data_IF_411544302673
#
_entry.id   IF_411544302673
#
_cell.length_a   1.000
_cell.length_b   1.000
_cell.length_c   1.000
_cell.angle_alpha   90.00
_cell.angle_beta   90.00
_cell.angle_gamma   90.00
#
_symmetry.space_group_name_H-M   'P 1'
#
loop_
_entity.id
_entity.type
_entity.pdbx_description
1 polymer ?
#
# COMPACT_ATOMS: atom_id res chain seq x y z
N UNK A 1 3.63 -0.19 1.46
CA UNK A 1 4.56 0.12 0.75
C UNK A 1 3.95 -0.54 -0.83
N UNK A 2 3.89 -1.58 -0.85
CA UNK A 2 3.71 -2.32 -2.28
C UNK A 2 2.79 -1.82 -2.57
N UNK A 3 1.51 -2.40 -2.61
CA UNK A 3 0.49 -1.23 -3.12
C UNK A 3 0.52 0.41 -3.17
N UNK A 4 1.09 1.16 -2.45
CA UNK A 4 1.42 2.77 -2.77
C UNK A 4 2.27 2.43 -3.84
N UNK A 5 3.58 1.71 -4.14
CA UNK A 5 4.54 2.06 -5.73
C UNK A 5 3.75 1.31 -6.59
N UNK A 6 2.84 0.18 -6.61
CA UNK A 6 2.08 -0.22 -7.85
C UNK A 6 0.93 0.79 -8.34
N UNK A 7 0.43 1.52 -7.30
CA UNK A 7 -0.79 2.49 -7.85
C UNK A 7 -0.21 3.52 -8.40
N UNK A 8 1.68 3.84 -8.13
CA UNK A 8 1.84 5.37 -8.60
C UNK A 8 2.71 4.81 -9.64
N UNK A 9 3.34 3.59 -9.83
CA UNK A 9 4.34 3.49 -11.08
C UNK A 9 3.95 2.25 -11.64
N UNK A 10 2.73 1.50 -11.32
CA UNK A 10 2.41 0.09 -12.08
C UNK A 10 3.06 -0.88 -11.58
N UNK A 11 4.39 -1.06 -10.90
CA UNK A 11 5.03 -2.29 -10.36
C UNK A 11 5.55 -2.18 -9.10
N UNK A 12 5.79 -3.25 -8.61
CA UNK A 12 6.12 -3.25 -6.94
C UNK A 12 7.60 -3.02 -6.70
N UNK A 13 8.24 -2.57 -7.89
CA UNK A 13 9.70 -1.65 -7.76
C UNK A 13 10.11 -0.59 -8.87
N UNK A 14 10.70 0.55 -7.91
CA UNK A 14 11.39 1.62 -9.20
C UNK A 14 12.34 1.60 -9.06
N UNK A 15 13.17 1.76 -10.34
CA UNK A 15 15.10 1.91 -10.16
C UNK A 15 15.47 1.01 -9.39
N UNK A 16 15.35 -0.26 -9.20
CA UNK A 16 15.99 -1.19 -8.63
C UNK A 16 15.72 -1.22 -6.93
N UNK A 17 14.77 -0.26 -6.62
CA UNK A 17 13.93 0.03 -4.82
C UNK A 17 12.55 -1.30 -5.12
N UNK A 18 13.54 -1.17 -3.60
CA UNK A 18 12.00 -1.91 -3.24
C UNK A 18 10.98 -1.14 -2.51
N UNK A 19 9.26 -1.55 -2.64
CA UNK A 19 8.58 -0.46 -2.32
C UNK A 19 8.77 0.03 -1.02
N UNK A 20 9.71 -0.34 -0.11
CA UNK A 20 9.60 -0.11 1.73
C UNK A 20 10.36 0.83 1.36
N UNK A 21 11.70 0.97 0.29
CA UNK A 21 12.97 2.04 -0.07
C UNK A 21 11.64 3.45 -0.70
N UNK A 22 10.95 2.90 -1.50
CA UNK A 22 10.20 4.13 -2.46
C UNK A 22 9.13 4.71 -1.32
N UNK A 23 8.43 3.93 -0.63
CA UNK A 23 7.69 4.96 0.48
C UNK A 23 8.93 5.17 1.67
N UNK A 24 9.40 5.27 1.84
CA UNK A 24 10.60 5.84 2.70
C UNK A 24 11.11 7.02 2.47
N UNK A 25 11.36 7.01 1.02
CA UNK A 25 11.66 7.91 0.24
C UNK A 25 10.74 9.02 0.24
N UNK A 26 9.48 8.91 -0.12
CA UNK A 26 8.40 9.81 0.42
C UNK A 26 8.10 10.80 1.18
N UNK A 27 8.18 9.70 2.38
CA UNK A 27 8.33 10.03 3.79
C UNK A 27 9.32 11.13 4.28
N UNK A 28 10.78 10.81 3.97
CA UNK A 28 11.83 11.26 4.90
C UNK A 28 12.28 11.97 3.62
N UNK A 29 12.24 12.16 2.27
CA UNK A 29 13.53 12.40 1.58
C UNK A 29 12.21 13.22 0.01
N UNK A 30 11.91 14.39 1.03
CA UNK A 30 10.47 14.70 -0.14
C UNK A 30 11.18 15.64 -1.55
N UNK A 31 12.23 16.21 -0.76
CA UNK A 31 12.35 17.39 -1.76
C UNK A 31 13.54 16.58 -3.00
N UNK A 32 14.03 15.72 -2.97
CA UNK A 32 14.51 14.85 -3.46
C UNK A 32 13.75 14.16 -4.68
N UNK A 33 12.59 13.27 -3.78
CA UNK A 33 11.57 12.49 -4.64
C UNK A 33 10.16 13.30 -5.34
N UNK A 34 9.84 14.86 -4.95
CA UNK A 34 9.35 15.41 -5.88
C UNK A 34 9.67 15.46 -7.16
N UNK A 35 10.82 15.53 -7.37
CA UNK A 35 11.43 15.43 -8.68
C UNK A 35 11.51 14.47 -9.45
N UNK A 36 11.15 13.33 -8.87
CA UNK A 36 11.54 11.69 -9.71
C UNK A 36 9.86 11.53 -10.52
N UNK A 37 10.16 11.00 -11.93
CA UNK A 37 8.79 10.50 -12.85
C UNK A 37 8.47 9.18 -12.26
N UNK A 38 8.00 9.14 -11.12
CA UNK A 38 7.22 7.67 -11.11
C UNK A 38 6.55 7.99 -11.25
N UNK A 39 4.96 9.02 -10.57
CA UNK A 39 3.63 9.01 -10.98
C UNK A 39 3.01 8.12 -12.45
N UNK A 40 2.73 7.43 -12.84
CA UNK A 40 2.04 6.80 -14.09
C UNK A 40 0.72 7.56 -14.26
N UNK A 41 1.03 7.96 -15.48
CA UNK A 41 -0.44 9.17 -16.03
C UNK A 41 -0.77 8.22 -17.12
N UNK A 42 -2.34 7.41 -17.43
CA UNK A 42 -2.06 6.22 -18.32
C UNK A 42 -3.28 7.44 -19.40
N UNK A 43 -4.23 8.68 -18.94
CA UNK A 43 -4.83 9.45 -19.35
C UNK A 43 -4.08 10.28 -20.34
N UNK A 44 -4.73 10.69 -21.61
CA UNK A 44 -3.97 11.51 -22.46
C UNK A 44 -4.77 12.69 -22.00
N UNK A 45 -6.01 12.85 -21.17
CA UNK A 45 -6.64 14.44 -20.99
C UNK A 45 -5.51 14.70 -19.73
N UNK A 46 -5.43 13.88 -18.38
CA UNK A 46 -4.42 14.53 -17.66
C UNK A 46 -3.16 14.88 -18.01
N UNK A 47 -2.22 14.00 -19.17
CA UNK A 47 -0.87 14.20 -19.26
C UNK A 47 -1.17 15.53 -20.38
N UNK A 48 -2.04 16.46 -20.50
CA UNK A 48 -2.24 17.63 -21.29
C UNK A 48 -2.47 18.41 -20.26
N UNK A 49 -3.24 18.66 -19.25
CA UNK A 49 -3.46 19.31 -18.31
C UNK A 49 -2.42 19.03 -17.38
N UNK A 50 -1.50 17.96 -17.28
CA UNK A 50 -0.15 18.07 -16.63
C UNK A 50 1.00 18.51 -17.09
N UNK A 51 0.58 19.53 -18.56
CA UNK A 51 1.69 19.49 -19.34
C UNK A 51 3.13 18.30 -19.36
N UNK A 52 2.45 17.38 -19.29
CA UNK A 52 3.79 16.55 -19.51
C UNK A 52 3.70 15.42 -20.93
N UNK A 53 5.18 15.19 -21.38
CA UNK A 53 5.49 14.20 -22.40
C UNK A 53 4.53 12.95 -22.65
N UNK A 54 5.73 12.17 -21.86
CA UNK A 54 5.72 11.30 -21.23
C UNK A 54 4.44 10.29 -20.36
N UNK A 55 4.56 9.47 -20.08
CA UNK A 55 3.77 8.39 -19.48
C UNK A 55 3.51 8.28 -17.85
N UNK A 56 4.80 9.31 -17.35
CA UNK A 56 5.18 9.43 -15.62
C UNK A 56 5.34 11.22 -15.70
N UNK A 57 4.78 11.23 -14.61
CA UNK A 57 4.50 12.73 -14.02
C UNK A 57 5.63 12.76 -12.76
N UNK A 58 6.34 14.05 -12.33
CA UNK A 58 6.51 14.29 -11.11
C UNK A 58 5.69 14.93 -10.08
N UNK A 59 5.80 14.71 -9.15
CA UNK A 59 4.73 15.23 -7.78
C UNK A 59 5.28 16.90 -8.62
N UNK A 60 5.82 17.88 -8.66
CA UNK A 60 6.12 19.00 -9.11
C UNK A 60 5.18 19.31 -10.38
N UNK A 61 4.74 18.66 -11.08
CA UNK A 61 4.01 18.55 -12.37
C UNK A 61 2.43 18.87 -12.37
N UNK A 62 2.27 18.42 -11.32
CA UNK A 62 0.88 19.01 -10.65
C UNK A 62 0.72 20.00 -9.89
N UNK A 63 1.66 21.16 -10.34
CA UNK A 63 1.84 22.40 -9.44
C UNK A 63 2.45 23.36 -10.56
N UNK A 64 1.13 24.62 -11.12
CA UNK A 64 2.15 25.52 -12.05
C UNK A 64 2.93 26.21 -11.16
N UNK A 65 3.88 27.32 -11.98
CA UNK A 65 4.94 28.22 -11.38
C UNK A 65 4.37 29.02 -10.87
N UNK A 66 3.13 29.45 -10.57
CA UNK A 66 1.88 30.19 -9.73
C UNK A 66 1.54 29.44 -8.41
N UNK A 67 1.86 28.67 -8.13
CA UNK A 67 1.43 27.42 -6.99
C UNK A 67 0.54 26.73 -6.79
N UNK A 68 -0.65 27.02 -7.67
CA UNK A 68 -1.88 26.62 -8.67
C UNK A 68 -1.70 25.30 -8.31
N UNK A 69 -2.68 24.32 -8.12
CA UNK A 69 -3.17 22.67 -8.20
C UNK A 69 -3.57 22.47 -10.05
N UNK A 70 -2.95 22.11 -10.67
CA UNK A 70 -3.14 22.26 -12.18
C UNK A 70 -4.90 21.28 -12.37
N UNK A 71 -4.92 20.80 -11.59
CA UNK A 71 -5.94 19.49 -11.77
C UNK A 71 -7.73 19.81 -11.37
N UNK A 72 -7.02 20.97 -10.22
CA UNK A 72 -8.73 21.66 -9.44
C UNK A 72 -9.59 22.37 -10.35
N UNK A 73 -9.66 22.65 -11.18
CA UNK A 73 -10.67 23.60 -11.81
C UNK A 73 -11.85 22.03 -12.85
N UNK A 74 -10.55 21.02 -13.55
CA UNK A 74 -11.00 20.07 -14.03
C UNK A 74 -11.91 19.14 -13.06
N UNK A 75 -11.24 18.98 -11.92
CA UNK A 75 -12.14 18.30 -10.58
C UNK A 75 -13.06 19.43 -9.88
N UNK A 76 -13.28 20.27 -10.18
CA UNK A 76 -14.20 21.36 -9.36
C UNK A 76 -15.88 20.91 -10.58
N UNK A 77 -15.43 20.71 -11.64
CA UNK A 77 -16.22 20.17 -13.05
C UNK A 77 -16.82 19.04 -12.59
N UNK A 78 -15.99 18.26 -12.19
CA UNK A 78 -16.00 17.07 -12.26
C UNK A 78 -17.75 16.78 -11.06
N UNK A 79 -16.56 17.53 -9.88
CA UNK A 79 -17.63 17.46 -8.57
C UNK A 79 -19.26 18.44 -8.71
N UNK A 80 -19.47 18.96 -9.91
CA UNK A 80 -20.32 20.06 -10.08
C UNK A 80 -21.47 18.98 -11.35
N UNK A 81 -21.07 18.20 -11.69
CA UNK A 81 -21.38 16.64 -12.22
C UNK A 81 -21.55 17.42 -13.83
N UNK A 82 -21.06 18.19 -14.42
CA UNK A 82 -20.38 18.64 -15.78
C UNK A 82 -19.71 17.44 -16.47
N UNK A 83 -19.89 17.16 -17.84
CA UNK A 83 -19.42 15.91 -18.69
C UNK A 83 -18.05 16.73 -18.90
N UNK A 84 -17.08 15.77 -18.64
CA UNK A 84 -15.72 15.98 -18.77
C UNK A 84 -15.25 14.72 -19.47
N UNK A 85 -14.44 15.02 -20.42
CA UNK A 85 -13.76 14.06 -21.19
C UNK A 85 -12.73 13.31 -20.48
N UNK A 86 -13.42 11.75 -20.52
CA UNK A 86 -11.71 10.96 -19.61
C UNK A 86 -11.68 11.37 -18.03
N UNK A 87 -13.04 11.46 -17.48
CA UNK A 87 -13.17 11.81 -16.34
C UNK A 87 -12.22 10.76 -15.10
N UNK A 88 -12.34 9.48 -15.70
CA UNK A 88 -12.20 8.55 -15.09
C UNK A 88 -10.14 8.45 -15.11
N UNK A 89 -9.88 8.86 -15.95
CA UNK A 89 -8.12 9.02 -15.98
C UNK A 89 -7.73 10.83 -15.46
N UNK A 90 -8.73 11.21 -15.04
CA UNK A 90 -8.27 12.40 -14.36
C UNK A 90 -8.81 12.37 -12.91
N UNK A 91 -9.80 11.66 -12.55
CA UNK A 91 -10.06 11.19 -11.52
C UNK A 91 -8.78 10.31 -10.26
N UNK A 92 -8.38 9.26 -11.27
CA UNK A 92 -7.27 8.24 -11.55
C UNK A 92 -5.88 9.67 -10.72
N UNK A 93 -5.80 10.06 -11.88
CA UNK A 93 -4.34 11.37 -11.45
C UNK A 93 -4.45 11.85 -10.50
N UNK A 94 -5.32 12.84 -9.91
CA UNK A 94 -6.07 13.29 -8.70
C UNK A 94 -5.87 12.22 -7.78
N UNK A 95 -6.13 10.71 -8.02
CA UNK A 95 -6.38 10.00 -6.56
C UNK A 95 -4.12 9.92 -6.34
N UNK A 96 -3.64 9.75 -7.31
CA UNK A 96 -2.34 9.44 -7.10
C UNK A 96 -2.01 10.87 -6.31
N UNK A 97 -2.25 11.86 -7.02
CA UNK A 97 -1.26 13.05 -5.99
C UNK A 97 -1.99 13.22 -4.47
N UNK A 98 -3.24 13.34 -4.76
CA UNK A 98 -3.43 13.08 -2.74
C UNK A 98 -3.04 11.72 -1.90
N UNK A 99 -2.77 10.88 -2.59
CA UNK A 99 -2.23 9.63 -1.67
C UNK A 99 -0.99 10.17 -1.75
N UNK A 100 0.49 10.82 -2.40
CA UNK A 100 1.35 11.02 -2.23
C UNK A 100 1.32 12.01 -1.12
N UNK A 101 0.30 12.78 -1.11
CA UNK A 101 0.08 14.25 -0.26
C UNK A 101 0.01 13.28 1.21
N UNK A 102 -0.83 12.49 1.31
CA UNK A 102 -0.87 11.78 2.37
C UNK A 102 0.15 11.22 3.50
N UNK A 103 0.83 10.43 2.49
CA UNK A 103 1.94 10.02 2.59
C UNK A 103 3.16 11.40 3.25
N UNK A 104 3.64 11.83 2.09
CA UNK A 104 4.11 12.93 2.60
C UNK A 104 4.11 13.87 4.12
N UNK A 105 3.02 14.48 3.99
CA UNK A 105 2.33 14.91 5.16
C UNK A 105 2.31 13.85 6.68
N UNK A 106 2.36 12.61 6.08
CA UNK A 106 2.57 12.21 7.22
C UNK A 106 1.25 11.62 7.60
N UNK A 107 -0.28 11.92 6.98
CA UNK A 107 -1.05 12.13 7.83
C UNK A 107 -1.93 10.37 7.59
N UNK A 108 -1.17 9.17 6.58
CA UNK A 108 -1.48 8.07 6.49
C UNK A 108 -0.85 7.53 7.22
N UNK A 109 -0.15 7.56 8.30
CA UNK A 109 0.57 7.25 9.60
C UNK A 109 0.01 7.08 10.30
N UNK A 110 -1.27 7.01 10.78
CA UNK A 110 -2.13 7.28 12.09
C UNK A 110 -1.59 5.66 12.77
N UNK A 111 -0.24 6.00 13.66
CA UNK A 111 0.33 5.04 14.70
C UNK A 111 0.34 5.43 15.73
N UNK A 112 -0.15 6.26 16.19
CA UNK A 112 -0.30 6.91 17.72
C UNK A 112 -2.15 6.31 18.20
N UNK A 113 -1.78 5.19 19.00
CA UNK A 113 -3.06 4.91 19.71
C UNK A 113 -3.28 5.73 20.86
N UNK A 114 -5.11 6.25 21.32
CA UNK A 114 -4.92 6.94 21.97
C UNK A 114 -6.35 6.97 22.70
N UNK A 115 -6.42 6.12 23.94
CA UNK A 115 -7.95 6.07 24.29
C UNK A 115 -8.91 7.61 24.83
N UNK A 116 -10.31 7.39 24.31
CA UNK A 116 -10.55 8.68 24.78
C UNK A 116 -10.70 9.14 26.40
N UNK A 117 -11.34 9.88 26.74
CA UNK A 117 -11.39 10.22 28.45
C UNK A 117 -12.42 9.32 29.11
N UNK A 118 -13.28 8.58 28.31
CA UNK A 118 -14.33 7.34 28.89
C UNK A 118 -13.55 6.13 28.93
N UNK A 119 -12.61 5.94 28.66
CA UNK A 119 -11.20 4.97 28.28
C UNK A 119 -12.25 3.96 27.26
N UNK A 120 -13.46 4.44 27.05
CA UNK A 120 -13.98 3.00 25.91
C UNK A 120 -13.77 2.72 24.64
N UNK A 121 -13.24 3.55 23.92
CA UNK A 121 -12.79 3.47 22.26
C UNK A 121 -11.39 3.82 22.26
N UNK A 122 -10.82 3.06 21.39
CA UNK A 122 -9.45 3.27 20.77
C UNK A 122 -9.23 4.25 19.73
N UNK A 123 -8.80 5.16 19.84
CA UNK A 123 -8.42 5.36 18.21
C UNK A 123 -7.45 5.59 17.78
N UNK A 124 -6.72 5.75 16.48
CA UNK A 124 -5.70 5.72 16.21
C UNK A 124 -5.16 7.31 15.15
N UNK A 125 -4.20 8.07 15.88
CA UNK A 125 -3.64 9.28 14.77
C UNK A 125 -2.45 8.96 14.67
N UNK A 126 -2.34 10.12 13.33
CA UNK A 126 -1.53 10.19 12.48
C UNK A 126 -0.63 11.89 13.69
N UNK A 127 0.42 11.92 13.36
CA UNK A 127 1.32 13.54 13.83
C UNK A 127 0.21 14.59 13.05
N UNK A 128 -0.72 14.52 12.47
CA UNK A 128 -1.22 16.22 11.62
C UNK A 128 -2.25 15.91 11.58
N UNK A 129 -2.91 14.50 12.34
CA UNK A 129 -4.36 14.71 12.94
C UNK A 129 -5.00 15.65 13.97
N UNK A 130 -6.19 16.21 13.86
CA UNK A 130 -6.70 16.64 14.78
C UNK A 130 -7.05 15.63 16.09
N UNK A 131 -5.99 15.98 17.03
CA UNK A 131 -5.62 15.13 18.58
C UNK A 131 -6.66 15.78 19.36
N UNK A 132 -7.36 14.54 20.36
CA UNK A 132 -8.17 15.52 21.52
C UNK A 132 -7.76 16.43 21.96
N UNK A 133 -8.55 17.13 22.81
CA UNK A 133 -8.09 18.75 23.52
C UNK A 133 -7.99 18.64 24.99
N UNK A 134 -8.48 17.15 25.45
CA UNK A 134 -8.18 17.34 26.56
C UNK A 134 -6.65 15.67 27.35
N UNK A 135 -6.24 15.67 25.56
CA UNK A 135 -5.24 15.14 25.53
C UNK A 135 -3.82 15.59 26.79
N UNK A 136 -3.26 14.82 27.67
CA UNK A 136 -2.25 15.02 27.97
C UNK A 136 -1.17 15.60 27.71
N UNK A 137 -0.43 16.43 28.03
CA UNK A 137 0.29 17.32 27.34
C UNK A 137 1.70 17.14 26.70
N UNK A 138 2.40 16.00 27.29
CA UNK A 138 3.37 14.75 27.02
C UNK A 138 3.11 14.54 26.30
N UNK A 139 2.32 13.62 26.01
CA UNK A 139 1.34 12.32 24.68
C UNK A 139 1.40 13.29 23.56
N UNK A 140 0.51 14.32 23.75
CA UNK A 140 0.51 15.34 22.90
C UNK A 140 1.66 15.88 22.29
N UNK A 141 2.39 16.33 22.64
CA UNK A 141 3.99 16.79 22.36
C UNK A 141 5.03 14.99 22.05
N UNK A 142 4.28 14.16 22.25
CA UNK A 142 5.50 13.04 21.67
C UNK A 142 4.73 12.50 20.48
N UNK A 143 3.41 12.60 19.89
CA UNK A 143 2.53 12.42 18.66
C UNK A 143 3.11 13.32 18.05
N UNK A 144 3.38 14.37 18.50
CA UNK A 144 3.87 15.25 17.35
C UNK A 144 5.10 15.95 16.73
N UNK A 145 5.77 15.33 17.59
CA UNK A 145 7.48 15.74 17.41
C UNK A 145 7.77 14.27 17.10
N UNK A 146 7.24 13.21 17.10
CA UNK A 146 8.38 11.89 17.26
C UNK A 146 8.61 11.68 15.78
N UNK A 147 8.08 11.58 14.69
CA UNK A 147 8.07 11.56 13.34
C UNK A 147 9.35 12.75 12.66
N UNK A 148 8.83 13.46 13.52
CA UNK A 148 9.66 14.39 12.74
C UNK A 148 11.26 14.34 13.45
N UNK A 149 11.41 13.80 14.84
CA UNK A 149 12.97 13.67 15.38
C UNK A 149 13.31 12.11 14.49
N UNK A 150 12.48 11.27 14.22
CA UNK A 150 13.01 9.85 13.30
C UNK A 150 13.10 10.78 12.35
N UNK A 151 12.71 11.74 11.47
CA UNK A 151 13.22 11.65 10.15
C UNK A 151 14.24 12.91 10.18
N UNK A 152 14.60 13.53 11.37
CA UNK A 152 15.68 14.36 11.58
C UNK A 152 16.99 13.74 12.26
N UNK A 153 16.99 12.39 12.65
CA UNK A 153 18.32 10.84 12.90
C UNK A 153 18.12 10.76 12.21
N UNK A 154 17.45 10.11 10.77
CA UNK A 154 17.42 9.59 9.50
C UNK A 154 18.10 10.75 8.71
N UNK A 155 18.39 12.08 8.57
CA UNK A 155 18.77 12.81 7.49
C UNK A 155 19.85 13.05 8.09
N UNK A 156 20.43 12.92 9.63
CA UNK A 156 21.96 13.17 10.34
C UNK A 156 22.78 12.02 9.72
N UNK A 157 22.31 10.63 9.46
CA UNK A 157 22.54 9.37 9.35
C UNK A 157 22.58 8.84 10.27
N UNK A 158 21.57 9.37 11.61
CA UNK A 158 22.21 8.88 13.21
C UNK A 158 21.02 7.07 13.15
N UNK A 159 21.23 6.20 12.35
CA UNK A 159 19.98 5.06 12.55
C UNK A 159 20.11 4.76 13.51
N UNK A 160 21.09 4.45 14.53
CA UNK A 160 20.60 3.75 16.12
C UNK A 160 19.51 4.52 16.61
N UNK A 161 20.10 6.19 16.75
CA UNK A 161 18.74 6.83 17.74
C UNK A 161 17.65 7.32 16.97
N UNK A 162 17.60 6.60 15.25
CA UNK A 162 16.30 6.77 14.99
C UNK A 162 15.36 5.52 14.80
N UNK A 163 15.80 3.67 15.18
CA UNK A 163 15.73 3.11 15.94
C UNK A 163 15.25 3.41 17.22
N UNK A 164 16.08 3.54 18.15
CA UNK A 164 15.55 3.54 19.76
C UNK A 164 14.51 4.49 19.95
N UNK A 165 14.11 5.40 18.86
CA UNK A 165 12.97 6.66 18.80
C UNK A 165 11.59 5.59 17.98
N UNK A 166 11.94 4.73 17.15
CA UNK A 166 10.91 3.97 16.90
C UNK A 166 10.47 2.94 18.03
N UNK A 167 11.69 2.31 18.91
CA UNK A 167 11.26 1.55 19.80
C UNK A 167 10.31 2.18 20.70
N UNK A 168 10.63 3.63 21.19
CA UNK A 168 10.05 4.30 21.56
C UNK A 168 8.53 4.30 21.34
N UNK A 169 8.08 4.58 20.23
CA UNK A 169 6.89 4.67 19.62
C UNK A 169 6.32 3.35 19.61
N UNK A 170 6.90 1.76 19.81
CA UNK A 170 6.64 0.75 19.81
C UNK A 170 6.15 0.64 21.31
N UNK A 171 6.66 1.12 22.36
CA UNK A 171 6.50 0.99 23.21
C UNK A 171 5.28 2.04 23.97
N UNK A 172 5.36 2.60 23.64
CA UNK A 172 3.93 3.78 23.62
C UNK A 172 2.81 2.75 22.95
N UNK A 173 3.09 2.15 21.83
CA UNK A 173 1.67 1.78 21.27
C UNK A 173 1.50 0.54 22.04
N UNK A 174 2.12 -0.09 23.02
CA UNK A 174 2.27 -1.49 23.58
C UNK A 174 1.38 -1.25 24.89
N UNK A 175 1.51 0.04 25.64
CA UNK A 175 1.30 0.87 26.87
C UNK A 175 -0.21 1.27 26.65
N UNK A 176 -0.61 1.99 25.23
CA UNK A 176 -2.06 2.58 24.93
C UNK A 176 -2.38 1.63 24.47
N UNK A 177 -2.80 0.45 23.77
CA UNK A 177 -3.18 -0.81 23.22
C UNK A 177 -3.51 -1.64 24.46
N UNK A 178 -3.08 -1.99 25.64
CA UNK A 178 -3.18 -2.55 26.73
C UNK A 178 -3.89 -4.06 26.00
N UNK A 179 -2.78 -4.62 25.70
CA UNK A 179 -3.24 -6.15 24.82
C UNK A 179 -3.96 -6.28 23.44
N UNK A 180 -4.34 -5.39 23.18
CA UNK A 180 -5.64 -5.31 22.13
C UNK A 180 -4.52 -5.10 20.98
N UNK A 181 -3.05 -5.31 20.84
CA UNK A 181 -2.15 -5.56 19.60
C UNK A 181 -2.43 -6.69 19.40
N UNK A 182 -1.99 -7.21 18.34
CA UNK A 182 -1.74 -8.71 17.37
C UNK A 182 -0.49 -9.24 18.05
N UNK A 183 -0.52 -10.54 18.82
CA UNK A 183 1.07 -11.11 19.05
C UNK A 183 1.86 -11.18 17.97
N UNK A 184 3.40 -11.38 18.12
CA UNK A 184 4.58 -11.03 17.34
C UNK A 184 4.15 -12.11 16.12
N UNK A 185 3.59 -12.93 16.50
CA UNK A 185 3.85 -14.07 15.77
C UNK A 185 2.78 -14.35 14.16
N UNK A 186 1.45 -13.32 14.74
CA UNK A 186 0.70 -12.60 13.60
C UNK A 186 1.07 -11.74 12.86
N UNK A 187 2.01 -11.03 13.71
CA UNK A 187 2.52 -9.91 12.42
C UNK A 187 3.86 -10.44 11.52
N UNK A 188 4.28 -11.36 12.29
CA UNK A 188 5.68 -12.06 11.49
C UNK A 188 4.36 -12.86 10.36
N UNK A 189 3.52 -13.54 10.69
CA UNK A 189 3.02 -14.44 9.68
C UNK A 189 2.32 -12.88 8.18
N UNK A 190 1.66 -12.60 8.97
CA UNK A 190 1.13 -11.56 8.13
C UNK A 190 2.07 -10.76 7.10
N UNK A 191 3.27 -10.13 8.13
CA UNK A 191 4.49 -9.79 6.79
C UNK A 191 4.83 -10.77 5.77
N UNK A 192 4.57 -12.03 6.28
CA UNK A 192 5.69 -13.51 5.28
C UNK A 192 4.10 -13.03 4.44
N UNK A 193 3.39 -12.91 4.24
CA UNK A 193 1.95 -13.30 3.77
C UNK A 193 2.26 -12.51 2.67
N UNK A 194 2.42 -11.03 2.98
CA UNK A 194 2.00 -10.06 1.97
C UNK A 194 3.30 -9.69 1.26
N UNK A 195 4.56 -10.50 1.47
CA UNK A 195 5.80 -10.30 0.57
C UNK A 195 5.24 -11.47 -0.79
N UNK A 196 4.45 -12.52 -0.45
CA UNK A 196 4.44 -13.35 -1.38
C UNK A 196 3.37 -13.40 -2.36
N UNK A 197 3.27 -12.74 -3.48
CA UNK A 197 1.86 -12.90 -4.61
C UNK A 197 1.82 -13.88 -5.01
N UNK A 198 1.30 -14.84 -4.27
CA UNK A 198 1.16 -16.46 -4.70
C UNK A 198 -0.22 -16.15 -6.00
N UNK A 199 -1.23 -15.60 -4.97
CA UNK A 199 -2.80 -15.55 -5.57
C UNK A 199 -2.90 -15.85 -7.16
N UNK A 200 -2.06 -14.93 -8.00
CA UNK A 200 -2.16 -15.32 -9.15
C UNK A 200 -1.52 -16.35 -9.99
N UNK A 201 -0.13 -16.86 -9.18
CA UNK A 201 0.63 -17.82 -9.44
C UNK A 201 -0.16 -19.23 -8.78
N UNK A 202 -0.80 -19.51 -7.98
CA UNK A 202 -1.26 -20.36 -7.50
C UNK A 202 -2.65 -20.74 -8.05
N UNK A 203 -3.60 -19.75 -8.99
CA UNK A 203 -4.56 -19.26 -9.52
C UNK A 203 -4.18 -20.19 -10.81
N UNK A 204 -2.86 -20.02 -11.55
CA UNK A 204 -2.55 -20.21 -12.52
C UNK A 204 -2.06 -21.77 -12.76
N UNK A 205 -1.70 -22.38 -11.35
CA UNK A 205 -1.05 -23.85 -11.21
C UNK A 205 -2.32 -24.57 -11.54
N UNK A 206 -3.44 -24.13 -10.48
CA UNK A 206 -4.89 -24.45 -10.68
C UNK A 206 -5.33 -25.18 -11.78
N UNK A 207 -5.58 -23.89 -12.63
CA UNK A 207 -6.00 -23.95 -13.99
C UNK A 207 -5.03 -25.02 -14.69
N UNK A 208 -3.60 -24.93 -15.08
CA UNK A 208 -2.84 -26.09 -15.43
C UNK A 208 -3.12 -27.21 -15.31
N UNK A 209 -3.05 -27.80 -13.71
CA UNK A 209 -3.79 -29.01 -13.28
C UNK A 209 -5.07 -29.58 -13.62
N UNK A 210 -5.68 -28.30 -13.69
CA UNK A 210 -6.98 -29.18 -13.84
C UNK A 210 -7.00 -29.20 -15.75
N UNK A 211 -6.48 -28.47 -16.15
CA UNK A 211 -6.67 -28.98 -17.90
C UNK A 211 -6.08 -30.00 -17.81
N UNK A 212 -4.49 -30.47 -17.56
CA UNK A 212 -3.99 -31.65 -17.54
C UNK A 212 -4.99 -32.69 -17.26
N UNK A 213 -5.59 -33.05 -16.22
CA UNK A 213 -6.93 -33.20 -15.66
C UNK A 213 -7.93 -33.88 -16.43
N UNK A 214 -8.08 -32.54 -17.11
CA UNK A 214 -9.65 -32.62 -18.52
C UNK A 214 -8.71 -34.20 -19.49
N UNK A 215 -7.65 -33.24 -19.97
CA UNK A 215 -6.82 -33.89 -21.16
C UNK A 215 -6.57 -35.66 -21.05
N UNK A 216 -6.01 -35.93 -19.61
CA UNK A 216 -6.09 -37.40 -19.03
C UNK A 216 -7.49 -37.70 -18.82
N UNK A 217 -8.60 -37.61 -18.32
CA UNK A 217 -9.76 -38.11 -18.74
C UNK A 217 -9.97 -38.20 -19.84
N UNK A 218 -9.70 -37.29 -20.54
CA UNK A 218 -10.72 -37.46 -22.24
C UNK A 218 -9.76 -38.69 -23.15
N UNK A 219 -8.51 -38.12 -22.53
CA UNK A 219 -7.55 -39.72 -23.27
C UNK A 219 -7.93 -40.81 -22.63
N UNK A 220 -8.17 -41.27 -21.61
CA UNK A 220 -9.09 -42.51 -21.11
C UNK A 220 -10.19 -43.10 -21.58
N UNK A 221 -10.89 -41.98 -21.64
CA UNK A 221 -12.16 -42.20 -22.50
C UNK A 221 -12.18 -42.56 -23.87
N UNK A 222 -11.34 -41.80 -24.66
CA UNK A 222 -10.89 -42.21 -25.91
C UNK A 222 -10.23 -43.55 -26.12
N UNK A 223 -9.56 -44.07 -25.51
CA UNK A 223 -8.78 -45.18 -25.42
C UNK A 223 -9.47 -46.65 -24.23
N UNK A 224 -10.41 -46.24 -24.52
CA UNK A 224 -11.26 -47.44 -23.43
C UNK A 224 -10.33 -47.78 -22.44
N UNK A 225 -9.65 -47.30 -21.60
CA UNK A 225 -8.58 -47.57 -20.85
C UNK A 225 -9.08 -47.30 -19.79
N UNK A 226 -8.85 -48.04 -18.46
CA UNK A 226 -9.37 -47.41 -16.98
C UNK A 226 -8.82 -46.51 -16.52
N UNK A 227 -9.25 -45.67 -15.80
CA UNK A 227 -8.45 -44.82 -15.07
C UNK A 227 -7.85 -45.35 -14.26
N UNK A 228 -6.12 -45.05 -14.13
CA UNK A 228 -5.80 -45.31 -12.99
C UNK A 228 -5.77 -45.18 -11.80
N UNK A 229 -6.23 -46.00 -10.58
CA UNK A 229 -6.82 -45.36 -9.23
C UNK A 229 -5.17 -44.65 -8.93
N UNK A 230 -4.13 -44.98 -9.07
CA UNK A 230 -3.01 -43.97 -8.42
C UNK A 230 -2.77 -42.60 -8.87
N UNK A 231 -3.65 -42.34 -10.55
CA UNK A 231 -3.49 -41.74 -10.92
C UNK A 231 -4.37 -40.63 -10.05
N UNK A 232 -5.56 -40.67 -10.02
CA UNK A 232 -6.27 -40.12 -9.71
C UNK A 232 -6.18 -39.80 -7.90
N UNK A 233 -5.90 -40.47 -7.44
CA UNK A 233 -5.42 -40.29 -5.53
C UNK A 233 -4.47 -39.17 -5.99
N UNK A 234 -3.44 -39.34 -6.52
CA UNK A 234 -2.24 -38.22 -6.49
C UNK A 234 -3.26 -36.71 -7.04
N UNK A 235 -3.99 -36.93 -7.89
CA UNK A 235 -4.45 -35.97 -8.65
C UNK A 235 -5.37 -34.43 -7.00
N UNK A 236 -6.47 -36.24 -6.70
CA UNK A 236 -7.07 -35.65 -5.28
C UNK A 236 -6.06 -34.65 -4.54
N UNK A 237 -5.34 -35.55 -3.88
CA UNK A 237 -4.00 -35.15 -3.08
C UNK A 237 -3.82 -33.29 -4.05
N UNK A 238 -3.23 -33.57 -4.64
CA UNK A 238 -2.82 -32.02 -5.20
C UNK A 238 -3.75 -30.94 -4.97
N UNK A 239 -5.23 -31.44 -5.47
CA UNK A 239 -6.58 -30.28 -5.30
C UNK A 239 -6.63 -29.93 -4.10
N UNK A 240 -6.45 -31.07 -2.67
CA UNK A 240 -6.91 -30.91 -1.32
C UNK A 240 -5.34 -29.84 -0.74
N UNK A 241 -4.41 -30.12 -1.39
CA UNK A 241 -3.15 -28.69 -1.41
C UNK A 241 -3.73 -27.43 -1.77
N UNK A 242 -4.23 -27.37 -3.11
CA UNK A 242 -4.43 -26.42 -3.24
C UNK A 242 -5.36 -25.77 -2.78
N UNK A 243 -6.72 -26.27 -2.50
CA UNK A 243 -7.83 -25.65 -1.75
C UNK A 243 -7.11 -25.48 0.26
N UNK A 244 -6.86 -26.31 0.13
CA UNK A 244 -6.09 -26.18 2.13
C UNK A 244 -5.64 -24.68 1.68
N UNK A 245 -4.69 -24.32 1.15
CA UNK A 245 -3.80 -23.21 0.46
C UNK A 245 -4.86 -22.02 0.34
N UNK A 246 -5.98 -22.12 -0.68
CA UNK A 246 -7.33 -20.89 -0.74
C UNK A 246 -7.77 -20.79 0.46
N UNK A 247 -8.08 -21.42 1.09
CA UNK A 247 -8.93 -21.68 2.36
C UNK A 247 -8.61 -21.34 3.46
N UNK A 248 -6.75 -21.13 3.64
CA UNK A 248 -5.80 -20.25 4.50
C UNK A 248 -5.74 -18.82 3.82
N UNK A 249 -6.63 -18.53 2.61
CA UNK A 249 -6.49 -16.78 2.40
C UNK A 249 -7.68 -16.33 2.89
N UNK A 250 -8.57 -17.23 3.12
CA UNK A 250 -10.17 -16.30 3.60
C UNK A 250 -9.99 -16.24 4.78
#
# INVERSE_FOLDING_TARGET
ARDFTIKLYGSSSYKGLTPEEVLTGWLFYYDSWKNEPIIRIKSNEARKLLEIEGNYARLKDYISTINEYKLEKMMNHIRSGEQVTDKRGIEEADEKFNIINLVCTGAMMKIFPCRNIAGKTLEWYSQSDQLPQDMDNDKWVFIRKSMSYVNEMIVMKKYNDACLLLEKIKKYQQKECDGLLPADNKFKAEKIYNQFDYSKSVAMACICIGLICFIYYCHCMASQKRTSRKAIIILNILLWIVFTYLSAEI
#
